data_IF_358767636372
#
_entry.id   IF_358767636372
#
_cell.length_a   1.000
_cell.length_b   1.000
_cell.length_c   1.000
_cell.angle_alpha   90.00
_cell.angle_beta   90.00
_cell.angle_gamma   90.00
#
_symmetry.space_group_name_H-M   'P 1'
#
loop_
_entity.id
_entity.type
_entity.pdbx_description
1 polymer ?
#
# COMPACT_ATOMS: atom_id res chain seq x y z
N UNK A 1 36.12 63.86 52.40
CA UNK A 1 36.32 62.52 52.89
C UNK A 1 35.10 61.56 52.59
N UNK A 2 35.15 60.87 51.80
CA UNK A 2 34.51 58.85 51.36
C UNK A 2 34.86 58.76 50.56
N UNK A 3 35.38 57.15 51.15
CA UNK A 3 36.69 56.87 50.53
C UNK A 3 35.65 55.17 50.61
N UNK A 4 35.92 54.88 48.96
CA UNK A 4 35.43 53.19 49.01
C UNK A 4 36.23 53.28 47.34
N UNK A 5 37.24 52.15 47.47
CA UNK A 5 37.23 50.67 47.68
C UNK A 5 37.29 49.96 46.65
N UNK A 6 37.69 49.57 45.58
CA UNK A 6 37.90 48.66 44.47
C UNK A 6 37.71 47.17 44.82
N UNK A 7 36.97 46.65 43.81
CA UNK A 7 37.20 45.10 43.76
C UNK A 7 37.54 44.98 42.12
N UNK A 8 37.97 44.71 41.85
CA UNK A 8 38.94 43.81 40.82
C UNK A 8 38.40 42.65 40.98
N UNK A 9 37.82 41.96 40.47
CA UNK A 9 37.52 40.08 40.07
C UNK A 9 37.46 39.50 38.75
N UNK A 10 38.76 39.10 38.51
CA UNK A 10 39.12 38.75 37.60
C UNK A 10 38.83 37.06 37.24
N UNK A 11 37.78 36.50 36.84
CA UNK A 11 37.20 35.17 36.86
C UNK A 11 37.87 34.48 35.80
N UNK A 12 38.05 33.18 36.01
CA UNK A 12 39.07 32.35 34.62
C UNK A 12 38.25 32.01 33.58
N UNK A 13 39.34 32.32 32.63
CA UNK A 13 38.68 31.59 31.20
C UNK A 13 38.54 29.83 31.65
N UNK A 14 37.49 29.50 31.34
CA UNK A 14 37.22 27.90 31.44
C UNK A 14 36.98 27.45 30.31
N UNK A 15 37.84 26.92 29.60
CA UNK A 15 38.47 26.03 28.05
C UNK A 15 37.28 24.67 28.68
N UNK A 16 36.36 24.28 27.99
CA UNK A 16 35.86 23.07 27.98
C UNK A 16 35.54 22.62 26.59
N UNK A 17 37.39 22.03 26.35
CA UNK A 17 37.18 21.20 25.04
C UNK A 17 36.59 19.54 25.55
N UNK A 18 35.28 19.79 25.41
CA UNK A 18 34.76 18.17 25.44
C UNK A 18 34.99 17.23 23.65
N UNK A 19 35.09 16.29 24.04
CA UNK A 19 35.06 16.01 22.34
C UNK A 19 33.97 15.01 22.08
N UNK A 20 33.75 15.50 20.62
CA UNK A 20 32.17 15.27 19.78
C UNK A 20 31.91 13.33 20.45
N UNK A 21 30.47 13.37 21.21
CA UNK A 21 30.27 11.52 21.61
C UNK A 21 28.77 11.58 20.85
N UNK A 22 28.31 11.21 19.87
CA UNK A 22 27.26 10.51 19.28
C UNK A 22 26.19 11.00 19.70
N UNK A 23 25.63 12.50 19.74
CA UNK A 23 24.30 12.76 20.22
C UNK A 23 23.76 13.33 18.91
N UNK A 24 24.21 13.20 17.69
CA UNK A 24 23.98 14.05 16.26
C UNK A 24 22.65 12.73 15.64
N UNK A 25 22.14 13.21 15.35
CA UNK A 25 21.12 12.85 14.57
C UNK A 25 20.50 11.14 14.65
N UNK A 26 20.56 10.40 16.06
CA UNK A 26 19.40 9.45 16.13
C UNK A 26 18.19 10.26 16.33
N UNK A 27 17.50 10.95 15.44
CA UNK A 27 16.39 11.60 15.45
C UNK A 27 15.39 10.27 15.96
N UNK A 28 14.66 9.71 16.72
CA UNK A 28 13.64 9.06 16.63
C UNK A 28 12.75 9.88 15.85
N UNK A 29 11.68 9.84 14.86
CA UNK A 29 11.01 10.18 14.01
C UNK A 29 9.40 10.44 14.91
N UNK A 30 9.02 8.75 14.61
CA UNK A 30 7.89 8.12 14.66
C UNK A 30 7.78 7.05 16.08
N UNK A 31 7.08 6.86 16.54
CA UNK A 31 6.73 5.12 17.22
C UNK A 31 8.30 4.49 17.87
N UNK A 32 9.49 5.15 17.98
CA UNK A 32 10.75 4.70 18.01
C UNK A 32 11.39 4.55 16.65
N UNK A 33 10.93 4.78 16.40
CA UNK A 33 12.12 4.58 14.92
C UNK A 33 12.79 5.94 13.96
N UNK A 34 14.53 5.13 13.62
CA UNK A 34 14.98 6.46 13.25
C UNK A 34 14.60 5.99 11.53
N UNK A 35 15.10 7.58 11.21
CA UNK A 35 15.32 8.04 9.83
C UNK A 35 15.44 6.20 8.90
N UNK A 36 16.67 6.08 9.38
CA UNK A 36 17.40 5.18 8.82
C UNK A 36 16.57 3.63 8.96
N UNK A 37 15.74 2.66 9.91
CA UNK A 37 14.93 2.00 9.92
C UNK A 37 13.73 2.15 9.21
N UNK A 38 13.63 3.66 9.01
CA UNK A 38 12.18 3.68 7.70
C UNK A 38 12.41 3.39 6.13
N UNK A 39 14.03 3.97 6.17
CA UNK A 39 14.14 3.58 4.67
C UNK A 39 14.69 2.27 4.93
N UNK A 40 14.81 1.66 5.06
CA UNK A 40 15.17 -0.02 5.47
C UNK A 40 14.06 -0.69 4.90
N UNK A 41 12.94 -0.29 5.91
CA UNK A 41 11.70 -0.83 5.81
C UNK A 41 10.68 -0.42 4.65
N UNK A 42 10.87 0.30 3.85
CA UNK A 42 10.41 1.26 2.83
C UNK A 42 10.50 0.90 2.02
N UNK A 43 9.69 0.18 0.61
CA UNK A 43 9.98 -0.32 -0.29
C UNK A 43 11.12 0.65 -1.70
N UNK A 44 11.64 0.22 -2.66
CA UNK A 44 12.76 0.51 -3.08
C UNK A 44 12.03 1.32 -4.55
N UNK A 45 11.76 2.50 -4.48
CA UNK A 45 11.37 2.70 -6.04
C UNK A 45 11.13 1.67 -7.21
N UNK A 46 12.26 1.00 -7.55
CA UNK A 46 12.99 0.46 -8.46
C UNK A 46 13.08 1.14 -10.01
N UNK A 47 13.10 2.48 -9.92
CA UNK A 47 12.87 3.25 -11.26
C UNK A 47 13.76 4.70 -10.86
N UNK A 48 13.99 5.12 -11.67
CA UNK A 48 15.26 6.56 -11.64
C UNK A 48 14.06 7.59 -12.30
N UNK A 49 14.22 8.45 -11.58
CA UNK A 49 13.72 9.57 -12.32
C UNK A 49 14.16 10.56 -13.87
N UNK A 50 14.01 11.20 -14.78
CA UNK A 50 14.55 11.70 -15.93
C UNK A 50 14.58 10.52 -17.10
N UNK A 51 14.28 9.13 -16.87
CA UNK A 51 14.22 8.66 -17.90
C UNK A 51 13.60 9.11 -19.24
N UNK A 52 14.12 9.24 -20.14
CA UNK A 52 13.99 9.39 -21.34
C UNK A 52 12.97 10.52 -21.74
N UNK A 53 13.42 11.65 -21.31
CA UNK A 53 12.78 13.26 -21.33
C UNK A 53 12.24 13.61 -22.73
N UNK A 54 10.68 13.55 -22.94
CA UNK A 54 9.82 13.80 -24.43
C UNK A 54 10.71 15.21 -24.76
N UNK A 55 11.14 16.34 -23.84
CA UNK A 55 11.30 17.59 -24.12
C UNK A 55 10.15 18.74 -23.87
N UNK A 56 9.23 18.14 -23.11
CA UNK A 56 7.58 18.66 -22.78
C UNK A 56 7.42 19.05 -20.89
N UNK A 57 8.63 18.23 -20.60
CA UNK A 57 9.04 18.17 -18.63
C UNK A 57 7.83 16.72 -18.48
N UNK A 58 8.13 15.83 -19.65
CA UNK A 58 7.59 14.21 -18.93
C UNK A 58 8.88 13.61 -19.28
N UNK A 59 8.24 12.49 -18.82
CA UNK A 59 9.64 11.02 -19.07
C UNK A 59 9.10 9.83 -18.85
N UNK A 60 9.47 8.76 -18.80
CA UNK A 60 9.22 7.45 -18.73
C UNK A 60 8.90 6.82 -17.76
N UNK A 61 7.75 6.34 -17.41
CA UNK A 61 7.24 5.76 -16.03
C UNK A 61 7.83 4.43 -15.72
N UNK A 62 7.97 3.85 -14.68
CA UNK A 62 8.14 2.89 -14.07
C UNK A 62 7.27 1.59 -15.13
N UNK A 63 6.49 2.08 -14.90
CA UNK A 63 5.17 0.74 -15.74
C UNK A 63 4.04 1.15 -17.02
N UNK A 64 4.11 0.07 -17.62
CA UNK A 64 3.75 0.58 -19.28
C UNK A 64 2.25 0.76 -19.31
N UNK A 65 1.25 1.45 -19.68
CA UNK A 65 -0.03 1.21 -20.33
C UNK A 65 -0.54 0.54 -21.05
N UNK A 66 -2.17 0.54 -21.22
CA UNK A 66 -2.70 -0.07 -21.94
C UNK A 66 -1.78 -0.51 -23.47
N UNK A 67 -1.28 0.38 -23.75
CA UNK A 67 -0.36 0.59 -25.03
C UNK A 67 0.67 0.10 -25.30
N UNK A 68 1.64 -0.86 -24.22
CA UNK A 68 2.39 -0.98 -24.33
C UNK A 68 3.68 -0.32 -24.35
N UNK A 69 3.47 1.02 -23.85
CA UNK A 69 4.47 1.95 -23.94
C UNK A 69 4.51 2.38 -22.33
N UNK A 70 5.65 2.70 -21.73
CA UNK A 70 5.56 3.86 -20.51
C UNK A 70 4.39 4.82 -20.32
N UNK A 71 4.03 4.75 -18.86
CA UNK A 71 2.99 6.05 -18.80
C UNK A 71 3.60 7.53 -18.15
N UNK A 72 3.61 8.06 -19.10
CA UNK A 72 4.35 9.50 -18.71
C UNK A 72 4.20 10.18 -17.68
N UNK A 73 5.23 10.15 -17.06
CA UNK A 73 4.97 10.72 -15.72
C UNK A 73 5.98 12.36 -15.74
N UNK A 74 6.38 12.86 -14.35
CA UNK A 74 6.88 14.55 -14.77
C UNK A 74 8.35 13.61 -14.49
N UNK A 75 8.92 14.50 -14.87
CA UNK A 75 10.50 14.06 -15.12
C UNK A 75 11.46 14.46 -13.56
N UNK A 76 10.58 14.99 -12.60
CA UNK A 76 11.20 15.47 -11.11
C UNK A 76 10.84 14.09 -10.55
N UNK A 77 10.01 13.05 -10.84
CA UNK A 77 9.43 11.44 -10.23
C UNK A 77 10.17 10.42 -10.66
N UNK A 78 10.10 9.56 -9.71
CA UNK A 78 10.09 9.54 -8.16
C UNK A 78 11.37 10.56 -7.78
N UNK A 79 10.81 11.24 -6.56
CA UNK A 79 12.05 12.31 -6.07
C UNK A 79 12.97 11.36 -5.37
N UNK A 80 13.96 12.18 -4.84
CA UNK A 80 14.99 11.90 -4.50
C UNK A 80 14.49 11.00 -3.40
N UNK A 81 14.82 10.06 -2.94
CA UNK A 81 14.93 8.66 -1.45
C UNK A 81 15.34 9.30 -0.59
N UNK A 82 16.17 10.51 -0.07
CA UNK A 82 16.28 11.11 1.18
C UNK A 82 14.97 12.33 1.21
N UNK A 83 14.59 12.65 0.23
CA UNK A 83 13.19 13.68 0.96
C UNK A 83 12.07 12.48 0.79
N UNK A 84 11.50 11.67 -0.22
CA UNK A 84 10.97 10.99 0.08
C UNK A 84 10.28 10.31 1.59
N UNK A 85 11.56 9.76 1.95
CA UNK A 85 12.03 9.26 3.71
C UNK A 85 11.79 10.28 4.23
N UNK A 86 11.95 11.38 3.98
CA UNK A 86 11.86 12.67 4.84
C UNK A 86 10.22 13.02 5.20
N UNK A 87 9.58 13.18 4.20
CA UNK A 87 8.04 12.89 3.86
C UNK A 87 7.51 12.30 4.53
N UNK A 88 7.95 10.64 4.17
CA UNK A 88 7.22 9.44 4.69
C UNK A 88 7.42 9.55 6.23
N UNK A 89 8.44 9.78 7.12
CA UNK A 89 8.40 9.77 8.58
C UNK A 89 7.82 11.27 8.74
N UNK A 90 7.82 11.71 8.23
CA UNK A 90 6.71 13.06 8.96
C UNK A 90 5.62 12.52 8.80
N UNK A 91 4.99 11.72 7.62
CA UNK A 91 3.78 11.22 7.89
C UNK A 91 3.40 10.20 8.88
N UNK A 92 4.48 9.41 8.92
CA UNK A 92 4.38 8.45 9.96
C UNK A 92 4.14 8.66 11.46
N UNK A 93 5.13 10.09 11.40
CA UNK A 93 4.80 10.68 12.47
C UNK A 93 3.30 11.72 12.88
N UNK A 94 2.78 11.96 11.99
CA UNK A 94 1.36 12.51 12.12
C UNK A 94 0.18 11.49 12.36
N UNK A 95 0.51 9.85 11.76
CA UNK A 95 -0.32 8.91 11.30
C UNK A 95 -1.45 9.16 10.43
N UNK A 96 -1.14 10.29 9.51
CA UNK A 96 -1.64 10.57 8.19
C UNK A 96 -0.90 11.21 7.42
N UNK A 97 -1.25 11.33 6.10
CA UNK A 97 -0.52 11.95 5.32
C UNK A 97 -0.44 13.72 5.76
N UNK A 98 0.70 14.40 5.73
CA UNK A 98 0.59 15.59 6.28
C UNK A 98 -0.36 16.77 5.33
N UNK A 99 -0.05 16.55 3.98
CA UNK A 99 -0.92 16.99 3.06
C UNK A 99 -2.16 16.76 2.72
N UNK A 100 -2.97 15.78 3.08
CA UNK A 100 -3.92 15.02 3.03
C UNK A 100 -4.41 14.43 4.19
N UNK A 101 -5.02 15.37 5.31
CA UNK A 101 -5.21 14.72 6.58
C UNK A 101 -6.01 13.93 6.92
N UNK A 102 -7.20 13.59 5.31
CA UNK A 102 -8.09 12.53 5.20
C UNK A 102 -7.61 11.24 5.50
N UNK A 103 -6.60 11.14 4.63
CA UNK A 103 -5.53 10.15 4.79
C UNK A 103 -4.89 9.33 5.42
N UNK A 104 -5.12 8.97 6.53
CA UNK A 104 -4.55 7.90 8.04
C UNK A 104 -3.46 7.43 6.94
N UNK A 105 -2.60 6.82 8.09
CA UNK A 105 -1.37 6.16 7.65
C UNK A 105 -1.03 5.26 8.53
N UNK A 106 -0.01 4.22 8.14
CA UNK A 106 -0.17 2.92 9.20
C UNK A 106 1.24 2.71 8.45
N UNK A 107 2.57 2.54 9.38
CA UNK A 107 3.70 1.81 8.92
C UNK A 107 4.44 0.86 10.18
N UNK A 108 3.76 -0.76 10.02
CA UNK A 108 3.94 -1.62 10.93
C UNK A 108 5.43 -1.75 10.29
N UNK A 109 6.07 -2.74 11.54
CA UNK A 109 7.62 -2.95 11.29
C UNK A 109 8.14 -4.49 11.30
N UNK A 110 7.00 -5.20 11.41
CA UNK A 110 6.97 -6.52 11.18
C UNK A 110 7.12 -6.92 9.44
N UNK A 111 6.87 -8.91 9.21
CA UNK A 111 7.56 -8.65 8.20
C UNK A 111 6.10 -9.80 7.62
N UNK A 112 5.33 -9.51 8.32
CA UNK A 112 4.09 -10.32 7.19
C UNK A 112 3.71 -10.00 6.32
N UNK A 113 2.78 -10.45 5.52
CA UNK A 113 3.03 -10.05 3.86
C UNK A 113 1.92 -8.70 4.47
N UNK A 114 0.88 -8.37 4.99
CA UNK A 114 0.19 -7.58 5.26
C UNK A 114 1.05 -6.49 5.78
N UNK A 115 1.84 -6.74 6.58
CA UNK A 115 2.88 -5.70 6.90
C UNK A 115 3.44 -4.76 5.84
N UNK A 116 4.05 -5.72 4.76
CA UNK A 116 5.07 -4.99 3.68
C UNK A 116 3.69 -4.38 3.21
N UNK A 117 2.75 -4.96 3.05
CA UNK A 117 1.76 -3.72 2.25
C UNK A 117 1.19 -2.77 2.82
N UNK A 118 1.51 -2.42 3.43
CA UNK A 118 0.56 -1.51 4.70
C UNK A 118 1.88 -0.60 4.56
N UNK A 119 3.24 -1.15 4.09
CA UNK A 119 4.32 -0.06 3.63
C UNK A 119 4.31 0.10 2.60
N UNK A 120 3.91 -0.24 1.60
CA UNK A 120 3.76 0.02 -0.22
C UNK A 120 2.13 0.69 0.28
N UNK A 121 1.23 0.62 0.26
CA UNK A 121 -0.04 1.74 0.79
C UNK A 121 1.02 2.63 1.41
N UNK A 122 1.63 3.08 2.55
CA UNK A 122 2.07 4.42 3.11
C UNK A 122 3.18 5.12 2.34
N UNK A 123 3.59 4.46 1.65
CA UNK A 123 4.99 4.88 0.57
C UNK A 123 3.56 5.30 -0.98
N UNK A 124 2.85 4.29 -1.43
CA UNK A 124 2.36 5.63 -2.42
C UNK A 124 1.27 6.61 -2.15
N UNK A 125 0.75 6.24 -1.01
CA UNK A 125 -0.10 7.37 -0.52
C UNK A 125 0.74 8.90 -0.33
N UNK A 126 2.56 8.28 0.60
CA UNK A 126 3.48 9.84 0.62
C UNK A 126 3.81 10.22 -0.86
N UNK A 127 4.16 9.32 -1.46
CA UNK A 127 4.63 9.77 -3.04
C UNK A 127 3.49 10.70 -3.88
N UNK A 128 2.14 10.39 -3.80
CA UNK A 128 1.00 10.98 -4.30
C UNK A 128 0.92 12.39 -3.75
N UNK A 129 0.86 12.41 -2.03
CA UNK A 129 0.40 13.54 -1.29
C UNK A 129 1.51 14.67 -0.85
N UNK A 130 2.54 14.38 -1.68
CA UNK A 130 4.35 14.95 -1.44
C UNK A 130 4.26 16.44 -0.96
N UNK A 131 3.35 17.02 -2.33
CA UNK A 131 3.81 18.80 -2.25
C UNK A 131 1.72 18.96 -1.94
N UNK A 132 1.08 18.49 -1.70
CA UNK A 132 -0.48 18.78 -2.21
C UNK A 132 -1.24 17.46 -1.42
N UNK A 133 -2.74 17.64 -1.75
CA UNK A 133 -3.90 16.24 -1.55
C UNK A 133 -3.34 16.10 -3.32
N UNK A 134 -2.99 14.84 -3.83
CA UNK A 134 -2.96 14.52 -5.05
C UNK A 134 -2.22 15.16 -5.52
N UNK A 135 -1.04 16.03 -4.92
CA UNK A 135 0.06 17.00 -5.32
C UNK A 135 0.84 16.31 -5.30
N UNK A 136 1.83 14.77 -6.19
CA UNK A 136 2.93 14.26 -5.96
C UNK A 136 3.78 13.98 -7.10
N UNK A 137 3.77 13.01 -6.74
CA UNK A 137 4.87 12.21 -7.76
C UNK A 137 2.95 10.62 -8.07
N UNK A 138 2.95 10.35 -9.71
CA UNK A 138 1.89 9.49 -9.78
C UNK A 138 2.63 7.92 -9.47
N UNK A 139 2.00 6.91 -9.08
CA UNK A 139 2.13 5.64 -8.31
C UNK A 139 3.44 4.76 -9.31
N UNK A 140 2.72 5.72 -10.89
CA UNK A 140 3.62 5.37 -12.15
C UNK A 140 5.16 5.56 -12.42
N UNK A 141 5.39 6.66 -11.20
CA UNK A 141 6.67 6.51 -11.23
C UNK A 141 7.90 5.80 -10.67
N UNK A 142 7.39 4.68 -10.39
CA UNK A 142 7.63 3.74 -9.01
C UNK A 142 7.22 1.98 -9.62
N UNK A 143 7.53 1.20 -9.53
CA UNK A 143 7.25 -0.01 -9.29
C UNK A 143 6.73 -0.37 -7.62
N UNK A 144 6.07 0.55 -7.53
CA UNK A 144 5.57 -0.01 -5.87
C UNK A 144 4.41 -1.17 -6.66
N UNK A 145 3.20 -0.75 -7.32
CA UNK A 145 2.06 -1.43 -7.69
C UNK A 145 2.54 -2.89 -7.79
N UNK A 146 3.81 -3.44 -8.76
CA UNK A 146 4.60 -4.80 -9.17
C UNK A 146 5.06 -4.94 -7.86
N UNK A 147 5.95 -4.66 -7.16
CA UNK A 147 6.35 -4.87 -5.96
C UNK A 147 5.35 -5.68 -5.24
N UNK A 148 4.33 -4.81 -4.84
CA UNK A 148 3.12 -5.01 -4.23
C UNK A 148 2.35 -6.64 -4.56
N UNK A 149 2.63 -6.57 -5.89
CA UNK A 149 1.47 -7.76 -6.31
C UNK A 149 2.88 -9.21 -5.91
N UNK A 150 4.22 -9.08 -6.43
CA UNK A 150 5.02 -9.92 -6.11
C UNK A 150 4.83 -10.21 -4.60
N UNK A 151 4.69 -9.37 -3.70
CA UNK A 151 4.94 -10.16 -2.33
C UNK A 151 3.62 -10.54 -1.78
N UNK A 152 2.42 -9.99 -3.09
CA UNK A 152 1.33 -10.90 -2.61
C UNK A 152 1.20 -12.39 -3.12
N UNK A 153 2.22 -12.49 -4.28
CA UNK A 153 2.42 -13.75 -5.02
C UNK A 153 3.41 -14.06 -4.13
N UNK A 154 3.50 -14.53 -2.96
CA UNK A 154 4.26 -15.03 -1.97
C UNK A 154 5.77 -15.19 -2.46
N UNK A 155 6.68 -14.33 -3.45
CA UNK A 155 7.71 -13.59 -4.01
C UNK A 155 8.15 -12.92 -2.41
N UNK A 156 8.72 -13.24 -1.56
CA UNK A 156 9.02 -12.19 -0.31
C UNK A 156 10.90 -12.32 -0.75
N UNK A 157 11.13 -11.27 -1.66
CA UNK A 157 12.39 -11.07 -2.35
C UNK A 157 12.69 -10.13 -2.37
N UNK A 158 13.64 -8.73 -1.20
CA UNK A 158 14.51 -7.98 -1.12
C UNK A 158 15.88 -8.92 -2.05
N UNK A 159 15.80 -8.28 -3.27
CA UNK A 159 16.99 -8.85 -4.38
C UNK A 159 16.73 -9.65 -5.04
N UNK A 160 17.02 -9.33 -6.25
CA UNK A 160 18.17 -10.02 -7.71
C UNK A 160 18.45 -11.54 -7.80
N UNK A 161 18.08 -11.85 -8.90
CA UNK A 161 18.88 -12.44 -9.87
C UNK A 161 18.47 -14.14 -10.41
N UNK A 162 18.37 -14.45 -11.48
CA UNK A 162 18.78 -16.04 -12.21
C UNK A 162 17.39 -16.58 -12.64
N UNK A 163 17.80 -17.07 -14.27
CA UNK A 163 17.02 -17.86 -14.45
C UNK A 163 17.93 -19.49 -15.32
N UNK A 164 16.92 -20.09 -15.41
CA UNK A 164 16.92 -21.42 -16.29
C UNK A 164 15.63 -22.30 -15.86
N UNK A 165 14.47 -22.50 -16.74
CA UNK A 165 14.61 -23.83 -17.77
C UNK A 165 13.64 -25.15 -16.74
N UNK A 166 12.91 -25.62 -17.39
CA UNK A 166 11.99 -26.94 -16.84
C UNK A 166 12.28 -28.23 -17.64
N UNK A 167 12.16 -29.49 -17.02
CA UNK A 167 10.71 -30.05 -17.47
C UNK A 167 9.79 -30.85 -16.37
N UNK A 168 8.71 -31.60 -16.13
CA UNK A 168 8.49 -32.64 -17.30
C UNK A 168 6.83 -32.46 -16.79
N UNK A 169 6.33 -33.91 -17.75
CA UNK A 169 4.49 -33.60 -17.59
C UNK A 169 3.85 -34.93 -17.33
N UNK A 170 2.76 -34.96 -16.74
CA UNK A 170 1.87 -35.54 -16.56
C UNK A 170 1.67 -37.23 -15.86
N UNK A 171 0.36 -38.00 -15.84
CA UNK A 171 -0.93 -38.23 -16.29
C UNK A 171 -1.83 -38.06 -15.88
N UNK A 172 -3.37 -37.27 -16.15
CA UNK A 172 -4.58 -37.93 -16.08
C UNK A 172 -5.73 -38.38 -14.80
N UNK A 173 -6.60 -38.02 -14.79
CA UNK A 173 -8.07 -38.51 -14.79
C UNK A 173 -9.19 -37.70 -13.88
N UNK A 174 -10.23 -37.33 -14.27
CA UNK A 174 -11.24 -38.05 -16.00
C UNK A 174 -12.57 -37.71 -14.79
N UNK A 175 -13.61 -36.61 -15.50
CA UNK A 175 -15.22 -36.81 -15.20
C UNK A 175 -15.62 -36.88 -13.55
N UNK A 176 -16.62 -35.74 -13.63
CA UNK A 176 -18.08 -35.17 -14.24
C UNK A 176 -19.04 -34.51 -12.78
N UNK A 177 -19.68 -33.45 -13.47
CA UNK A 177 -20.57 -32.76 -12.32
C UNK A 177 -22.11 -33.46 -12.31
N UNK A 178 -22.55 -32.26 -12.12
CA UNK A 178 -22.81 -31.81 -10.94
C UNK A 178 -24.21 -32.00 -10.16
N UNK A 179 -24.69 -31.12 -9.11
CA UNK A 179 -26.41 -30.93 -8.50
C UNK A 179 -26.41 -29.56 -8.10
N UNK A 180 -27.30 -28.73 -8.48
CA UNK A 180 -27.87 -27.28 -8.25
C UNK A 180 -28.97 -27.64 -6.69
N UNK A 181 -28.96 -26.61 -5.74
CA UNK A 181 -30.34 -26.06 -5.43
C UNK A 181 -30.02 -25.22 -4.79
N UNK A 182 -30.70 -24.04 -5.63
CA UNK A 182 -31.45 -23.02 -4.46
C UNK A 182 -32.30 -22.86 -3.96
N UNK A 183 -32.56 -22.15 -2.67
CA UNK A 183 -33.34 -21.47 -1.86
C UNK A 183 -33.47 -20.45 -1.31
N UNK A 184 -33.50 -19.28 -1.74
CA UNK A 184 -34.44 -18.08 -1.38
C UNK A 184 -34.40 -17.92 -0.25
N UNK A 185 -34.09 -16.43 0.67
CA UNK A 185 -34.95 -15.72 1.44
C UNK A 185 -34.37 -14.54 1.38
N UNK A 186 -35.36 -13.25 1.23
CA UNK A 186 -34.97 -11.94 1.86
C UNK A 186 -35.47 -12.06 3.20
N UNK A 187 -34.48 -10.83 3.88
CA UNK A 187 -35.29 -10.29 4.89
C UNK A 187 -34.44 -9.17 5.26
N UNK A 188 -35.03 -8.34 5.67
CA UNK A 188 -34.20 -7.24 6.58
C UNK A 188 -33.17 -6.24 6.80
N UNK A 189 -32.69 -5.12 6.10
CA UNK A 189 -31.49 -4.63 6.19
C UNK A 189 -31.72 -3.51 7.36
N UNK A 190 -31.20 -3.86 8.39
CA UNK A 190 -30.01 -3.11 9.73
C UNK A 190 -29.51 -2.33 9.10
N UNK A 191 -29.64 -0.74 9.05
CA UNK A 191 -28.90 0.21 8.35
C UNK A 191 -27.55 0.12 9.76
N UNK A 192 -26.82 -0.58 9.79
CA UNK A 192 -25.76 -0.58 10.83
C UNK A 192 -24.90 1.00 9.61
N UNK A 193 -24.97 1.86 10.64
CA UNK A 193 -24.15 3.26 10.17
C UNK A 193 -22.45 3.01 10.69
N UNK A 194 -21.03 2.85 9.61
CA UNK A 194 -20.11 3.40 10.23
C UNK A 194 -19.94 4.32 10.97
N UNK A 195 -18.61 4.34 12.17
CA UNK A 195 -18.48 5.12 12.36
C UNK A 195 -18.43 6.55 12.15
N UNK A 196 -17.94 6.90 10.95
CA UNK A 196 -17.82 7.77 9.74
C UNK A 196 -19.12 8.15 8.95
N UNK A 197 -20.38 7.73 9.57
CA UNK A 197 -21.83 7.94 9.23
C UNK A 197 -22.19 7.32 7.94
N UNK A 198 -21.17 6.48 7.52
CA UNK A 198 -21.49 5.70 6.27
C UNK A 198 -22.61 4.83 6.42
N UNK A 199 -23.48 4.43 5.23
CA UNK A 199 -24.30 3.36 5.39
C UNK A 199 -23.67 2.20 4.51
N UNK A 200 -24.07 0.79 4.87
CA UNK A 200 -23.15 -0.11 4.03
C UNK A 200 -23.76 -0.05 2.09
N UNK A 201 -25.19 0.69 2.12
CA UNK A 201 -24.89 0.90 0.99
C UNK A 201 -24.54 1.97 0.30
N UNK A 202 -23.90 2.83 1.04
CA UNK A 202 -23.29 3.98 0.35
C UNK A 202 -21.61 3.33 0.62
N UNK A 203 -21.07 2.66 1.32
CA UNK A 203 -19.68 1.68 0.98
C UNK A 203 -20.03 1.11 -0.50
N UNK A 204 -20.70 -0.24 -0.76
CA UNK A 204 -21.06 -0.79 -1.78
C UNK A 204 -20.71 0.23 -2.84
N UNK A 205 -21.95 1.30 -2.98
CA UNK A 205 -21.28 1.64 -4.05
C UNK A 205 -20.39 2.52 -4.56
N UNK A 206 -19.49 3.27 -3.37
CA UNK A 206 -18.21 3.51 -3.53
C UNK A 206 -17.19 2.54 -4.02
N UNK A 207 -17.64 1.49 -3.24
CA UNK A 207 -16.69 0.60 -3.56
C UNK A 207 -16.49 -0.03 -4.78
N UNK A 208 -15.15 -0.05 -5.43
CA UNK A 208 -14.69 -0.55 -6.47
C UNK A 208 -15.22 -2.10 -6.56
N UNK A 209 -15.69 -2.92 -7.82
CA UNK A 209 -16.05 -3.76 -8.20
C UNK A 209 -14.80 -4.67 -8.00
N UNK A 210 -14.80 -6.13 -7.16
CA UNK A 210 -13.77 -7.24 -7.35
C UNK A 210 -13.28 -7.64 -8.90
N UNK A 211 -14.34 -7.75 -9.48
CA UNK A 211 -14.39 -7.58 -11.08
C UNK A 211 -13.70 -9.06 -11.42
N UNK A 212 -14.09 -10.45 -10.44
CA UNK A 212 -13.87 -11.61 -10.46
C UNK A 212 -14.97 -12.63 -10.12
N UNK A 213 -15.17 -13.95 -10.10
CA UNK A 213 -15.43 -14.64 -9.11
C UNK A 213 -14.60 -15.96 -8.45
N UNK A 214 -14.90 -16.44 -7.82
CA UNK A 214 -14.37 -17.44 -7.06
C UNK A 214 -14.67 -18.94 -7.94
N UNK A 215 -14.07 -19.78 -7.54
CA UNK A 215 -13.96 -21.04 -8.00
C UNK A 215 -14.02 -21.54 -9.46
N UNK A 216 -13.35 -20.45 -10.03
CA UNK A 216 -12.72 -20.48 -11.32
C UNK A 216 -12.06 -21.38 -11.31
N UNK A 217 -11.57 -22.49 -12.28
CA UNK A 217 -10.77 -23.53 -13.22
C UNK A 217 -9.92 -24.17 -11.89
N UNK A 218 -11.12 -25.01 -10.91
CA UNK A 218 -10.14 -25.63 -10.08
C UNK A 218 -9.31 -26.64 -10.16
N UNK A 219 -8.37 -26.41 -9.75
CA UNK A 219 -6.91 -27.35 -9.90
C UNK A 219 -6.97 -28.84 -9.57
N UNK A 220 -8.25 -28.94 -8.26
CA UNK A 220 -8.44 -29.90 -7.63
C UNK A 220 -7.86 -30.17 -5.90
N UNK A 221 -6.88 -28.95 -6.06
CA UNK A 221 -5.60 -28.77 -4.75
C UNK A 221 -6.06 -27.94 -3.91
N UNK A 222 -6.85 -27.26 -4.40
CA UNK A 222 -7.86 -25.80 -3.23
C UNK A 222 -7.39 -24.82 -3.92
N UNK A 223 -6.46 -25.16 -5.17
CA UNK A 223 -6.29 -23.85 -6.09
C UNK A 223 -7.59 -23.17 -7.24
N UNK A 224 -7.35 -22.27 -7.68
CA UNK A 224 -8.18 -21.56 -8.44
C UNK A 224 -7.49 -20.73 -9.34
N UNK A 225 -7.87 -20.44 -11.20
CA UNK A 225 -7.40 -19.06 -11.15
C UNK A 225 -7.82 -18.15 -10.81
N UNK A 226 -6.66 -16.88 -10.79
CA UNK A 226 -6.90 -15.66 -10.37
C UNK A 226 -7.74 -14.96 -11.19
N UNK A 227 -8.25 -13.63 -11.18
CA UNK A 227 -8.22 -12.69 -12.14
C UNK A 227 -7.22 -12.21 -12.85
N UNK A 228 -5.89 -12.45 -12.56
CA UNK A 228 -4.69 -11.38 -13.17
C UNK A 228 -4.02 -12.88 -13.88
N UNK A 229 -3.03 -12.64 -15.01
CA UNK A 229 -1.78 -13.25 -15.77
C UNK A 229 -1.07 -13.17 -14.90
N UNK A 230 -0.07 -13.96 -13.93
CA UNK A 230 1.41 -13.66 -13.75
C UNK A 230 2.19 -13.30 -15.13
N UNK A 231 3.71 -13.29 -15.12
CA UNK A 231 4.84 -13.22 -15.93
C UNK A 231 4.87 -14.07 -16.91
N UNK A 232 4.49 -15.40 -16.71
CA UNK A 232 4.70 -16.23 -17.55
C UNK A 232 3.02 -16.69 -18.90
N UNK A 233 2.22 -15.45 -18.61
CA UNK A 233 1.06 -15.01 -19.33
C UNK A 233 -0.28 -15.97 -19.17
N UNK A 234 -0.33 -16.90 -17.72
CA UNK A 234 -0.81 -17.79 -16.94
C UNK A 234 -1.57 -17.01 -15.88
N UNK A 235 -3.07 -17.07 -15.75
CA UNK A 235 -3.56 -16.76 -14.32
C UNK A 235 -2.77 -17.39 -12.99
N UNK A 236 -2.59 -16.14 -11.88
CA UNK A 236 -2.13 -16.55 -10.56
C UNK A 236 -2.75 -17.50 -10.20
N UNK A 237 -2.31 -18.52 -9.96
CA UNK A 237 -3.61 -19.58 -8.55
C UNK A 237 -3.36 -18.81 -7.49
N UNK A 238 -4.76 -18.26 -7.24
CA UNK A 238 -5.51 -18.21 -5.65
C UNK A 238 -6.50 -19.30 -5.12
N UNK A 239 -6.56 -19.10 -3.88
CA UNK A 239 -7.57 -20.05 -3.06
C UNK A 239 -8.96 -20.10 -3.52
N UNK A 240 -9.15 -21.18 -3.77
CA UNK A 240 -10.97 -21.51 -4.71
C UNK A 240 -12.37 -20.41 -3.57
N UNK A 241 -11.57 -20.11 -2.77
CA UNK A 241 -12.62 -19.35 -1.39
C UNK A 241 -12.55 -17.83 -2.23
N UNK A 242 -11.50 -17.00 -2.76
CA UNK A 242 -10.94 -15.93 -3.40
C UNK A 242 -11.89 -15.95 -4.48
N UNK A 243 -12.13 -14.62 -5.06
CA UNK A 243 -12.35 -13.48 -4.52
C UNK A 243 -13.82 -14.03 -3.53
N UNK A 244 -13.86 -13.49 -2.19
CA UNK A 244 -15.27 -13.74 -1.32
C UNK A 244 -16.01 -13.11 -1.91
N UNK A 245 -17.59 -13.82 -1.50
CA UNK A 245 -18.82 -13.51 -2.19
C UNK A 245 -18.69 -11.26 -1.77
N UNK A 246 -19.59 -10.25 -2.69
CA UNK A 246 -19.42 -9.22 -2.58
C UNK A 246 -19.98 -8.50 -1.26
N UNK A 247 -21.41 -9.49 -0.64
CA UNK A 247 -22.00 -8.76 0.46
C UNK A 247 -20.98 -9.45 1.56
N UNK A 248 -20.30 -10.53 1.67
CA UNK A 248 -19.23 -10.49 2.83
C UNK A 248 -18.22 -9.65 2.58
N UNK A 249 -17.89 -9.32 1.43
CA UNK A 249 -16.67 -8.40 1.63
C UNK A 249 -16.78 -7.29 2.03
N UNK A 250 -18.58 -6.39 1.64
CA UNK A 250 -18.75 -5.63 1.88
C UNK A 250 -18.88 -5.21 3.45
N UNK A 251 -19.47 -6.41 4.36
CA UNK A 251 -19.36 -6.40 5.94
C UNK A 251 -17.94 -6.50 6.21
N UNK A 252 -17.23 -6.99 6.13
CA UNK A 252 -15.68 -6.70 6.22
C UNK A 252 -15.48 -5.41 5.94
N UNK A 253 -14.96 -4.86 4.64
CA UNK A 253 -15.05 -3.42 4.93
C UNK A 253 -15.32 -2.44 5.52
N UNK A 254 -16.55 -2.47 5.68
CA UNK A 254 -17.62 -1.60 6.73
C UNK A 254 -16.93 -1.66 7.95
N UNK A 255 -16.56 -2.69 8.20
CA UNK A 255 -16.15 -2.92 9.94
C UNK A 255 -14.84 -2.43 10.09
N UNK A 256 -13.94 -2.41 8.80
CA UNK A 256 -12.68 -1.86 9.03
C UNK A 256 -12.65 -0.37 8.86
N UNK A 257 -13.55 0.16 7.71
CA UNK A 257 -14.08 1.60 7.54
C UNK A 257 -14.61 1.91 9.54
N UNK A 258 -15.75 0.96 9.96
CA UNK A 258 -16.13 2.13 10.82
C UNK A 258 -14.98 1.55 12.13
N UNK A 259 -13.88 1.02 12.08
CA UNK A 259 -12.64 0.81 13.11
C UNK A 259 -11.55 2.03 12.82
N UNK A 260 -11.50 2.34 11.44
CA UNK A 260 -10.33 3.35 11.01
C UNK A 260 -9.26 2.56 10.80
N UNK A 261 -9.34 1.25 10.45
CA UNK A 261 -8.25 0.21 10.56
C UNK A 261 -8.97 -1.65 10.15
N UNK A 262 -7.96 -2.53 9.22
CA UNK A 262 -8.15 -3.46 9.27
C UNK A 262 -8.64 -4.29 10.27
N UNK A 263 -9.83 -5.19 10.59
CA UNK A 263 -10.16 -5.54 12.27
C UNK A 263 -9.46 -6.47 12.71
N UNK A 264 -9.12 -7.22 11.82
CA UNK A 264 -8.18 -8.37 12.30
C UNK A 264 -6.83 -8.11 12.05
N UNK A 265 -6.56 -6.78 11.83
CA UNK A 265 -5.03 -6.13 11.70
C UNK A 265 -4.90 -5.04 12.17
N UNK A 266 -5.10 -4.46 13.20
CA UNK A 266 -5.39 -3.00 13.55
C UNK A 266 -4.19 -2.53 13.46
N UNK A 267 -3.11 -3.35 13.34
CA UNK A 267 -1.62 -2.14 12.71
C UNK A 267 -1.81 -1.67 10.85
N UNK A 268 -2.68 -1.81 10.75
CA UNK A 268 -3.33 -1.21 9.31
C UNK A 268 -4.25 -0.29 8.93
N UNK A 269 -4.04 0.93 8.72
CA UNK A 269 -5.00 2.05 8.92
C UNK A 269 -5.76 1.65 7.40
N UNK A 270 -7.28 1.87 7.39
CA UNK A 270 -8.00 2.37 6.06
C UNK A 270 -8.80 3.46 6.33
N UNK A 271 -8.85 4.06 5.19
CA UNK A 271 -9.40 5.59 4.75
C UNK A 271 -10.93 5.26 3.50
N UNK A 272 -11.75 6.00 3.35
CA UNK A 272 -12.62 5.30 2.59
C UNK A 272 -12.84 7.05 2.60
N UNK A 273 -12.67 7.64 1.92
CA UNK A 273 -13.09 8.79 0.80
C UNK A 273 -13.93 8.72 -0.14
N UNK A 274 -15.08 10.09 0.10
CA UNK A 274 -16.33 9.62 -0.15
C UNK A 274 -16.65 10.44 -1.70
N UNK A 275 -15.33 11.55 -1.93
CA UNK A 275 -15.32 12.07 -2.93
C UNK A 275 -14.94 11.23 -4.44
N UNK A 276 -14.81 12.21 -5.81
CA UNK A 276 -14.92 11.36 -6.57
C UNK A 276 -13.90 11.58 -7.45
N UNK A 277 -13.01 12.67 -6.83
CA UNK A 277 -11.51 13.12 -7.49
C UNK A 277 -10.36 11.13 -7.53
N UNK A 278 -9.64 11.25 -8.50
CA UNK A 278 -8.64 10.17 -8.56
C UNK A 278 -8.24 9.90 -7.55
N UNK A 279 -7.81 10.41 -6.98
CA UNK A 279 -6.84 10.32 -5.36
C UNK A 279 -7.95 9.32 -4.36
N UNK A 280 -9.33 9.94 -4.53
CA UNK A 280 -10.44 9.17 -3.21
C UNK A 280 -9.98 7.62 -3.98
N UNK A 281 -10.75 7.78 -5.58
CA UNK A 281 -10.56 6.83 -6.10
C UNK A 281 -9.57 5.50 -5.87
N UNK A 282 -8.62 6.50 -5.94
CA UNK A 282 -7.28 5.34 -6.04
C UNK A 282 -7.36 4.75 -4.19
N UNK A 283 -7.58 5.32 -3.06
CA UNK A 283 -8.05 5.33 -1.78
C UNK A 283 -8.90 4.10 -1.81
N UNK A 284 -9.78 4.55 -1.97
CA UNK A 284 -10.88 3.44 -2.03
C UNK A 284 -10.48 2.07 -2.58
N UNK A 285 -9.68 2.05 -3.91
CA UNK A 285 -9.37 0.33 -4.59
C UNK A 285 -8.35 0.03 -3.24
N UNK A 286 -7.43 0.96 -2.81
CA UNK A 286 -5.99 0.34 -2.04
C UNK A 286 -6.37 -0.17 -0.18
N UNK A 287 -7.64 0.29 0.29
CA UNK A 287 -8.61 0.09 1.09
C UNK A 287 -9.43 -1.12 1.03
N UNK A 288 -9.72 -1.29 -0.08
CA UNK A 288 -10.63 -2.46 -1.01
C UNK A 288 -9.25 -3.55 -0.78
N UNK A 289 -8.10 -3.36 -1.73
CA UNK A 289 -7.18 -4.68 -1.41
C UNK A 289 -6.97 -4.87 0.02
N UNK A 290 -6.52 -3.69 1.44
CA UNK A 290 -6.26 -3.81 2.03
C UNK A 290 -7.42 -5.13 3.01
N UNK A 291 -8.09 -4.85 3.34
CA UNK A 291 -9.65 -5.26 3.41
C UNK A 291 -9.85 -6.87 3.23
N UNK A 292 -9.57 -6.66 1.88
CA UNK A 292 -9.42 -8.13 0.72
C UNK A 292 -8.23 -8.85 1.22
N UNK A 293 -7.17 -8.70 2.13
CA UNK A 293 -5.69 -9.11 2.14
C UNK A 293 -6.34 -9.36 4.03
N UNK A 294 -7.31 -9.02 4.52
CA UNK A 294 -6.79 -9.28 6.04
C UNK A 294 -8.15 -9.78 6.79
N UNK A 295 -8.96 -10.39 5.53
CA UNK A 295 -10.00 -10.94 6.04
C UNK A 295 -10.38 -11.76 7.50
N UNK A 296 -8.65 -12.86 7.37
CA UNK A 296 -8.79 -13.54 8.47
C UNK A 296 -7.80 -13.35 9.70
N UNK A 297 -7.16 -12.08 9.55
CA UNK A 297 -5.42 -12.00 9.80
C UNK A 297 -4.88 -11.31 9.37
N UNK A 298 -3.85 -11.19 9.63
CA UNK A 298 -2.45 -10.45 8.99
C UNK A 298 -2.26 -11.03 7.55
N UNK A 299 -2.59 -10.84 6.25
CA UNK A 299 -2.17 -11.28 5.51
C UNK A 299 -3.03 -12.30 4.97
N UNK A 300 -3.65 -12.95 6.24
CA UNK A 300 -4.81 -14.15 5.43
C UNK A 300 -6.17 -14.06 5.18
N UNK A 301 -6.34 -13.38 4.19
CA UNK A 301 -7.15 -13.13 3.62
C UNK A 301 -7.45 -13.38 1.98
N UNK A 302 -7.75 -13.05 0.85
CA UNK A 302 -7.35 -13.26 -0.44
C UNK A 302 -6.31 -12.35 -1.08
N UNK A 303 -5.63 -12.76 -1.85
CA UNK A 303 -4.66 -12.76 -2.43
C UNK A 303 -5.56 -11.41 -3.85
N UNK A 304 -4.40 -10.01 -4.17
CA UNK A 304 -5.38 -9.38 -4.96
C UNK A 304 -5.26 -9.60 -5.95
N UNK A 305 -4.19 -10.90 -6.59
CA UNK A 305 -4.45 -11.11 -7.86
C UNK A 305 -5.82 -12.27 -7.50
N UNK A 306 -7.03 -12.10 -7.04
CA UNK A 306 -8.47 -12.72 -7.32
C UNK A 306 -9.36 -11.52 -7.49
N UNK A 307 -8.51 -10.57 -7.80
CA UNK A 307 -9.48 -9.14 -7.92
C UNK A 307 -8.93 -8.58 -9.42
N UNK A 308 -9.77 -8.12 -9.82
CA UNK A 308 -9.00 -6.74 -11.08
C UNK A 308 -8.84 -5.36 -10.09
N UNK A 309 -8.88 -5.32 -8.56
CA UNK A 309 -8.68 -4.44 -8.17
C UNK A 309 -6.78 -3.72 -8.57
N UNK A 310 -6.13 -4.56 -8.59
CA UNK A 310 -4.74 -3.66 -9.30
C UNK A 310 -4.79 -3.12 -10.45
N UNK A 311 -5.60 -3.82 -11.54
CA UNK A 311 -5.57 -3.35 -13.00
C UNK A 311 -6.44 -2.17 -12.95
N UNK A 312 -7.67 -1.89 -11.96
CA UNK A 312 -8.49 -1.20 -11.81
C UNK A 312 -7.59 0.19 -11.31
N UNK A 313 -6.48 0.17 -10.39
CA UNK A 313 -5.64 0.82 -9.65
C UNK A 313 -4.50 1.48 -10.58
N UNK A 314 -4.18 0.83 -11.39
CA UNK A 314 -3.49 1.07 -12.61
C UNK A 314 -3.83 1.79 -13.76
N UNK A 315 -5.20 1.57 -14.16
CA UNK A 315 -6.09 2.44 -14.96
C UNK A 315 -6.58 3.89 -14.36
N UNK A 316 -6.90 3.92 -12.98
CA UNK A 316 -6.55 5.50 -13.05
C UNK A 316 -5.41 6.33 -12.53
N UNK A 317 -4.08 5.49 -12.63
CA UNK A 317 -3.00 6.11 -12.61
C UNK A 317 -1.82 6.65 -13.94
N UNK A 318 -2.90 6.30 -14.98
CA UNK A 318 -2.50 6.65 -16.63
C UNK A 318 -2.10 7.94 -16.50
#
# INVERSE_FOLDING_TARGET
MRLSIAFCVSALLASSAAAPLDLLQRQVVADGLTLAQIDALTPQFGHAAGVNPTGTGNCDGAVDGANGQPIEVPCSCPPSRSSFIQSLASNIAAGHAVHNPSVSLSFPTDNSTASILARFNAATVTLQNQNGEGVGCPEASTTFSAQAAAVQAGTSGNSATTAAAPPSAAPTATAAPPSSVASTAAASASSVTSADGLSIAQIDALTPNLGFSSGVNPTGTGNCDGAVNGANGQPIEVPCSCPPARDVFIQSLAQDIAAGHAVNNPSVSVSFPTDNSTSSQITRIQSSLVALQNLNGPGQGCPAASTTLSAQLAALQG
#
